data_IF_037522718614
#
_entry.id   IF_037522718614
#
_cell.length_a   1.000
_cell.length_b   1.000
_cell.length_c   1.000
_cell.angle_alpha   90.00
_cell.angle_beta   90.00
_cell.angle_gamma   90.00
#
_symmetry.space_group_name_H-M   'P 1'
#
loop_
_entity.id
_entity.type
_entity.pdbx_description
1 polymer ?
#
# COMPACT_ATOMS: atom_id res chain seq x y z
N UNK A 1 -6.09 24.16 11.34
CA UNK A 1 -7.49 23.14 10.76
C UNK A 1 -7.19 22.90 9.26
N UNK A 2 -7.03 23.78 8.47
CA UNK A 2 -7.29 23.69 7.08
C UNK A 2 -5.73 22.59 6.62
N UNK A 3 -4.88 22.38 7.02
CA UNK A 3 -3.73 21.81 6.35
C UNK A 3 -3.80 20.57 6.61
N UNK A 4 -4.76 20.19 7.88
CA UNK A 4 -4.63 18.57 8.74
C UNK A 4 -5.86 17.96 7.92
N UNK A 5 -6.89 18.70 7.31
CA UNK A 5 -8.09 18.40 6.21
C UNK A 5 -7.24 17.89 4.88
N UNK A 6 -6.35 18.72 4.52
CA UNK A 6 -5.52 18.78 3.27
C UNK A 6 -4.40 17.04 2.92
N UNK A 7 -4.19 17.59 4.71
CA UNK A 7 -3.17 16.38 4.15
C UNK A 7 -4.09 15.15 4.62
N UNK A 8 -5.05 14.97 5.15
CA UNK A 8 -6.14 13.49 5.13
C UNK A 8 -6.24 13.19 4.23
N UNK A 9 -7.02 14.06 3.21
CA UNK A 9 -7.68 13.85 2.02
C UNK A 9 -6.21 13.40 0.85
N UNK A 10 -5.18 14.28 1.27
CA UNK A 10 -4.05 13.20 0.24
C UNK A 10 -3.99 12.16 0.68
N UNK A 11 -3.58 11.72 1.97
CA UNK A 11 -3.29 10.39 2.19
C UNK A 11 -4.22 9.29 1.78
N UNK A 12 -5.65 9.67 2.07
CA UNK A 12 -6.82 8.67 1.73
C UNK A 12 -7.08 8.40 0.27
N UNK A 13 -6.71 9.78 -0.25
CA UNK A 13 -6.09 9.37 -2.13
C UNK A 13 -5.39 8.41 -2.51
N UNK A 14 -3.96 8.23 -1.47
CA UNK A 14 -2.78 7.41 -1.52
C UNK A 14 -3.69 6.15 -1.10
N UNK A 15 -3.74 5.71 -0.19
CA UNK A 15 -4.62 4.73 0.25
C UNK A 15 -5.38 4.08 -1.02
N UNK A 16 -6.12 4.53 -1.43
CA UNK A 16 -7.86 4.32 -2.15
C UNK A 16 -6.86 3.87 -3.66
N UNK A 17 -5.34 4.84 -4.04
CA UNK A 17 -4.77 4.22 -5.42
C UNK A 17 -3.97 2.87 -5.13
N UNK A 18 -3.39 2.86 -4.37
CA UNK A 18 -2.35 1.66 -3.77
C UNK A 18 -3.42 0.44 -3.40
N UNK A 19 -4.50 0.35 -3.09
CA UNK A 19 -5.59 -0.68 -2.67
C UNK A 19 -5.70 -1.01 -4.31
N UNK A 20 -6.49 0.07 -5.09
CA UNK A 20 -6.69 -0.17 -5.99
C UNK A 20 -5.64 -1.31 -7.36
N UNK A 21 -4.17 -0.71 -7.27
CA UNK A 21 -3.42 -1.32 -7.71
C UNK A 21 -2.90 -2.31 -7.44
N UNK A 22 -3.32 -2.68 -6.16
CA UNK A 22 -3.00 -3.94 -5.03
C UNK A 22 -4.52 -5.03 -5.78
N UNK A 23 -5.27 -4.26 -5.57
CA UNK A 23 -6.16 -5.28 -6.64
C UNK A 23 -6.43 -5.77 -7.83
N UNK A 24 -5.21 -4.61 -9.15
CA UNK A 24 -5.56 -5.26 -9.70
C UNK A 24 -4.34 -5.71 -10.13
N UNK A 25 -3.34 -6.15 -9.85
CA UNK A 25 -2.24 -6.93 -9.43
C UNK A 25 -2.30 -8.37 -8.80
N UNK A 26 -2.64 -8.25 -7.58
CA UNK A 26 -2.68 -9.75 -6.78
C UNK A 26 -4.25 -10.07 -7.00
N UNK A 27 -5.25 -9.62 -7.44
CA UNK A 27 -7.02 -9.63 -7.32
C UNK A 27 -7.62 -10.43 -6.06
N UNK A 28 -6.75 -9.85 -4.78
CA UNK A 28 -7.02 -9.48 -3.54
C UNK A 28 -6.33 -9.02 -2.75
N UNK A 29 -6.68 -8.15 -1.83
CA UNK A 29 -5.70 -7.25 -0.50
C UNK A 29 -4.96 -8.25 -0.16
N UNK A 30 -5.42 -9.70 0.45
CA UNK A 30 -4.87 -10.48 1.29
C UNK A 30 -3.40 -10.89 0.29
N UNK A 31 -3.92 -11.33 -0.56
CA UNK A 31 -2.27 -11.58 -1.75
C UNK A 31 -1.35 -10.51 -1.94
N UNK A 32 -2.18 -9.00 -2.42
CA UNK A 32 -0.98 -8.31 -1.92
C UNK A 32 -0.01 -8.00 -0.89
N UNK A 33 -0.72 -8.29 0.88
CA UNK A 33 -0.17 -8.48 1.94
C UNK A 33 1.35 -9.25 1.81
N UNK A 34 0.62 -10.54 1.42
CA UNK A 34 1.64 -11.93 1.46
C UNK A 34 3.00 -11.33 0.43
N UNK A 35 2.05 -10.67 -1.05
CA UNK A 35 3.55 -10.26 -1.59
C UNK A 35 4.38 -9.17 -1.19
N UNK A 36 4.16 -8.35 -0.25
CA UNK A 36 4.65 -7.47 0.21
C UNK A 36 5.93 -7.82 1.62
N UNK A 37 5.21 -8.78 2.24
CA UNK A 37 5.54 -9.05 3.17
C UNK A 37 6.57 -10.08 2.92
N UNK A 38 6.88 -11.13 1.58
CA UNK A 38 7.99 -12.18 1.36
C UNK A 38 8.97 -10.85 0.79
N UNK A 39 8.49 -9.63 -0.09
CA UNK A 39 9.74 -8.86 -0.74
C UNK A 39 10.29 -8.70 0.26
N UNK A 40 9.68 -8.04 1.46
CA UNK A 40 10.55 -7.80 2.87
C UNK A 40 11.42 -8.28 2.76
N UNK A 41 10.87 -9.54 3.66
CA UNK A 41 11.59 -11.14 3.70
C UNK A 41 12.83 -11.08 3.15
N UNK A 42 12.30 -11.05 1.81
CA UNK A 42 13.74 -11.62 0.71
C UNK A 42 14.69 -10.19 1.04
N UNK A 43 14.38 -8.61 1.10
CA UNK A 43 15.23 -7.90 0.91
C UNK A 43 15.62 -7.61 2.16
N UNK A 44 15.49 -8.27 3.51
CA UNK A 44 16.57 -8.37 4.76
C UNK A 44 16.95 -9.73 4.36
N UNK A 45 16.70 -11.05 3.91
CA UNK A 45 17.93 -11.98 3.64
C UNK A 45 18.61 -11.71 2.21
N UNK A 46 18.22 -10.87 1.71
CA UNK A 46 19.99 -10.50 0.89
C UNK A 46 20.96 -9.52 1.26
N UNK A 47 20.48 -8.91 2.15
CA UNK A 47 21.85 -7.94 3.06
C UNK A 47 22.16 -8.63 4.29
#
# INVERSE_FOLDING_TARGET
MEIAARLAKVTALIISRDVVIDYALYGTPELALVANNKAEILQFRGR
#
